data_IF_651411585025
#
_entry.id   IF_651411585025
#
_cell.length_a   1.000
_cell.length_b   1.000
_cell.length_c   1.000
_cell.angle_alpha   90.00
_cell.angle_beta   90.00
_cell.angle_gamma   90.00
#
_symmetry.space_group_name_H-M   'P 1'
#
loop_
_entity.id
_entity.type
_entity.pdbx_description
1 polymer ?
#
# COMPACT_ATOMS: atom_id res chain seq x y z
N UNK A 1 52.50 -40.88 -18.64
CA UNK A 1 51.64 -39.57 -18.33
C UNK A 1 50.55 -40.23 -19.64
N UNK A 2 49.70 -40.38 -20.14
CA UNK A 2 48.22 -40.78 -20.94
C UNK A 2 47.74 -41.59 -21.31
N UNK A 3 46.10 -40.84 -20.99
CA UNK A 3 44.57 -41.35 -20.82
C UNK A 3 43.89 -40.99 -19.66
N UNK A 4 43.58 -40.15 -19.09
CA UNK A 4 42.24 -39.67 -18.56
C UNK A 4 41.29 -39.11 -19.18
N UNK A 5 41.56 -38.71 -20.46
CA UNK A 5 40.55 -37.67 -21.05
C UNK A 5 39.45 -38.39 -22.32
N UNK A 6 39.77 -39.88 -22.52
CA UNK A 6 38.65 -40.37 -23.26
C UNK A 6 37.91 -41.04 -22.94
N UNK A 7 36.80 -40.52 -23.38
CA UNK A 7 34.82 -41.09 -22.54
C UNK A 7 33.91 -40.05 -21.39
N UNK A 8 35.02 -38.91 -21.20
CA UNK A 8 33.64 -37.52 -20.64
C UNK A 8 33.58 -36.61 -21.20
N UNK A 9 32.39 -36.94 -21.33
CA UNK A 9 31.15 -35.66 -22.34
C UNK A 9 30.51 -34.65 -21.55
N UNK A 10 29.99 -33.53 -21.91
CA UNK A 10 28.93 -32.81 -21.31
C UNK A 10 28.08 -33.20 -21.70
N UNK A 11 27.02 -32.85 -20.84
CA UNK A 11 25.33 -32.89 -20.74
C UNK A 11 24.70 -31.79 -20.28
N UNK A 12 23.92 -31.03 -21.28
CA UNK A 12 23.11 -30.07 -21.09
C UNK A 12 21.90 -29.89 -21.29
N UNK A 13 21.26 -29.58 -20.57
CA UNK A 13 19.31 -28.95 -20.74
C UNK A 13 19.33 -28.34 -19.78
N UNK A 14 17.89 -27.99 -20.14
CA UNK A 14 17.01 -26.95 -19.56
C UNK A 14 16.37 -27.87 -18.32
N UNK A 15 15.79 -27.21 -17.60
CA UNK A 15 14.83 -27.38 -15.96
C UNK A 15 13.36 -26.34 -16.30
N UNK A 16 12.20 -26.78 -16.63
CA UNK A 16 11.06 -26.31 -17.26
C UNK A 16 9.76 -26.48 -15.52
N UNK A 17 9.11 -25.53 -15.59
CA UNK A 17 7.94 -26.16 -14.98
C UNK A 17 6.67 -26.53 -16.18
N UNK A 18 6.02 -26.97 -15.60
CA UNK A 18 5.07 -27.21 -16.54
C UNK A 18 3.82 -26.61 -16.92
N UNK A 19 3.85 -24.95 -16.84
CA UNK A 19 3.66 -23.57 -17.12
C UNK A 19 5.01 -23.25 -18.23
N UNK A 20 5.82 -24.31 -18.23
CA UNK A 20 6.75 -23.92 -19.42
C UNK A 20 7.48 -22.86 -18.80
N UNK A 21 7.92 -22.27 -18.02
CA UNK A 21 8.49 -20.98 -17.13
C UNK A 21 10.13 -21.93 -16.51
N UNK A 22 10.84 -20.99 -16.78
CA UNK A 22 12.27 -21.58 -16.43
C UNK A 22 12.80 -22.03 -14.87
N UNK A 23 13.07 -23.10 -14.90
CA UNK A 23 13.04 -23.22 -13.25
C UNK A 23 14.56 -22.99 -12.90
N UNK A 24 14.75 -21.95 -11.91
CA UNK A 24 16.39 -21.45 -11.78
C UNK A 24 16.14 -22.33 -10.32
N UNK A 25 17.95 -22.49 -10.34
CA UNK A 25 18.34 -23.05 -8.77
C UNK A 25 17.81 -24.20 -8.86
N UNK A 26 17.27 -25.12 -9.17
CA UNK A 26 16.93 -26.61 -9.17
C UNK A 26 18.19 -27.44 -9.48
N UNK A 27 18.56 -28.29 -8.26
CA UNK A 27 19.58 -29.19 -8.35
C UNK A 27 18.86 -30.81 -9.39
N UNK A 28 20.54 -30.76 -9.95
CA UNK A 28 20.29 -31.45 -11.12
C UNK A 28 21.24 -33.01 -10.48
N UNK A 29 20.87 -34.03 -9.98
CA UNK A 29 21.80 -34.83 -9.20
C UNK A 29 21.95 -36.25 -10.48
N UNK A 30 22.88 -36.46 -11.06
CA UNK A 30 23.43 -37.32 -12.15
C UNK A 30 24.17 -38.40 -11.01
N UNK A 31 23.22 -40.01 -11.19
CA UNK A 31 24.36 -41.05 -10.55
C UNK A 31 24.09 -41.81 -11.69
N UNK A 32 25.62 -42.44 -12.22
CA UNK A 32 25.62 -43.19 -12.62
C UNK A 32 25.17 -44.77 -12.23
N UNK A 33 24.67 -45.56 -13.06
CA UNK A 33 23.90 -47.05 -12.70
C UNK A 33 24.47 -48.28 -11.83
N UNK A 34 25.85 -48.09 -12.58
CA UNK A 34 26.75 -49.43 -12.72
C UNK A 34 28.05 -48.71 -11.37
N UNK A 35 28.54 -47.69 -11.81
CA UNK A 35 29.70 -47.03 -11.33
C UNK A 35 29.25 -45.75 -10.21
N UNK A 36 28.31 -45.84 -9.66
CA UNK A 36 27.48 -45.44 -8.47
C UNK A 36 28.59 -43.58 -8.71
N UNK A 37 29.02 -42.67 -9.72
CA UNK A 37 29.54 -41.48 -9.41
C UNK A 37 28.30 -40.98 -9.61
N UNK A 38 28.47 -39.94 -9.15
CA UNK A 38 27.68 -39.15 -8.59
C UNK A 38 28.35 -37.20 -9.65
N UNK A 39 27.44 -36.33 -10.13
CA UNK A 39 27.87 -35.35 -10.57
C UNK A 39 26.73 -34.30 -10.34
N UNK A 40 26.91 -32.80 -9.62
CA UNK A 40 25.30 -32.09 -9.45
C UNK A 40 25.80 -31.17 -10.54
N UNK A 41 24.39 -30.73 -10.67
CA UNK A 41 24.74 -29.57 -11.36
C UNK A 41 23.42 -28.60 -11.02
N UNK A 42 23.26 -27.43 -11.05
CA UNK A 42 22.20 -26.36 -10.43
C UNK A 42 22.31 -25.55 -11.92
N UNK A 43 20.79 -25.38 -12.13
CA UNK A 43 20.16 -24.35 -13.28
C UNK A 43 20.31 -22.92 -13.00
N UNK A 44 20.37 -22.46 -14.29
CA UNK A 44 20.73 -20.77 -14.25
C UNK A 44 19.16 -20.19 -13.97
N UNK A 45 19.10 -18.70 -14.55
CA UNK A 45 17.64 -18.08 -14.29
C UNK A 45 17.30 -18.18 -15.67
N UNK A 46 17.90 -18.86 -16.49
CA UNK A 46 16.68 -19.71 -17.70
C UNK A 46 16.92 -21.14 -18.06
N UNK A 47 17.06 -21.39 -16.60
CA UNK A 47 16.54 -22.89 -16.20
C UNK A 47 17.68 -24.18 -16.97
N UNK A 48 18.36 -23.69 -16.88
CA UNK A 48 19.84 -24.19 -17.90
C UNK A 48 20.55 -24.56 -16.82
N UNK A 49 21.12 -25.61 -17.24
CA UNK A 49 22.31 -26.77 -16.42
C UNK A 49 23.24 -27.24 -17.33
N UNK A 50 24.19 -27.20 -16.68
CA UNK A 50 25.44 -28.08 -17.07
C UNK A 50 25.73 -29.25 -16.74
N UNK A 51 26.01 -30.81 -16.94
CA UNK A 51 26.63 -31.67 -16.09
C UNK A 51 27.86 -32.06 -17.12
N UNK A 52 29.24 -31.64 -16.26
CA UNK A 52 30.29 -32.03 -17.27
C UNK A 52 30.81 -33.21 -16.93
N UNK A 53 31.74 -34.07 -17.57
CA UNK A 53 32.43 -35.12 -17.32
C UNK A 53 31.76 -36.66 -16.72
N UNK A 54 30.67 -36.31 -17.52
CA UNK A 54 29.34 -37.47 -17.55
C UNK A 54 30.04 -38.85 -19.02
N UNK A 55 29.96 -39.60 -18.05
CA UNK A 55 30.56 -41.00 -18.77
C UNK A 55 29.24 -41.42 -19.55
N UNK A 56 29.60 -42.82 -20.75
CA UNK A 56 28.49 -43.48 -21.26
C UNK A 56 28.01 -44.63 -20.33
N UNK A 57 26.90 -44.96 -20.89
CA UNK A 57 25.79 -45.57 -19.89
C UNK A 57 24.66 -45.19 -19.65
N UNK A 58 24.25 -45.82 -18.79
CA UNK A 58 22.44 -45.22 -18.22
C UNK A 58 22.94 -44.80 -16.93
N UNK A 59 22.38 -43.86 -16.53
CA UNK A 59 22.12 -42.28 -15.29
C UNK A 59 20.85 -42.42 -14.62
N UNK A 60 20.61 -42.54 -13.61
CA UNK A 60 19.33 -42.21 -12.55
C UNK A 60 19.63 -40.42 -12.47
N UNK A 61 19.08 -39.77 -13.22
CA UNK A 61 18.42 -37.84 -12.66
C UNK A 61 17.77 -38.18 -11.73
N UNK A 62 18.05 -37.40 -10.52
CA UNK A 62 16.77 -36.99 -9.64
C UNK A 62 16.93 -35.32 -9.61
N UNK A 63 16.09 -34.51 -9.51
CA UNK A 63 16.11 -33.13 -9.88
C UNK A 63 14.84 -32.72 -9.28
N UNK A 64 15.49 -31.81 -7.93
CA UNK A 64 14.85 -30.92 -7.27
C UNK A 64 14.63 -29.16 -6.91
N UNK A 65 13.81 -29.18 -6.91
CA UNK A 65 13.94 -27.55 -7.00
C UNK A 65 13.09 -27.14 -5.68
N UNK A 66 12.89 -25.76 -4.98
CA UNK A 66 12.24 -25.55 -3.98
C UNK A 66 10.59 -25.19 -4.76
N UNK A 67 9.41 -25.53 -4.46
CA UNK A 67 8.04 -25.43 -4.14
C UNK A 67 7.38 -26.57 -5.86
N UNK A 68 8.55 -27.58 -5.87
CA UNK A 68 8.23 -28.07 -7.57
C UNK A 68 7.92 -29.71 -6.41
N UNK A 69 7.59 -30.81 -7.06
CA UNK A 69 7.44 -31.75 -6.31
C UNK A 69 9.07 -32.74 -7.04
N UNK A 70 9.71 -33.38 -6.47
CA UNK A 70 10.60 -34.21 -6.81
C UNK A 70 10.74 -34.83 -8.34
N UNK A 71 11.57 -34.79 -9.08
CA UNK A 71 11.06 -35.54 -10.71
C UNK A 71 12.53 -36.63 -10.36
N UNK A 72 12.12 -38.29 -10.56
CA UNK A 72 13.43 -38.83 -10.81
C UNK A 72 13.07 -39.81 -12.14
N UNK A 73 14.25 -39.93 -13.20
CA UNK A 73 13.84 -40.46 -14.38
C UNK A 73 15.51 -40.97 -14.63
N UNK A 74 15.40 -42.01 -15.48
CA UNK A 74 16.84 -42.39 -15.98
C UNK A 74 17.65 -41.69 -17.58
N UNK A 75 18.28 -41.98 -17.89
CA UNK A 75 18.85 -41.43 -19.41
C UNK A 75 20.14 -42.18 -19.70
N UNK A 76 20.18 -42.37 -20.92
CA UNK A 76 21.12 -43.19 -21.66
C UNK A 76 21.59 -42.32 -22.53
N UNK A 77 23.41 -42.17 -21.83
CA UNK A 77 24.47 -41.34 -22.36
C UNK A 77 25.02 -42.16 -23.55
N UNK A 78 24.92 -41.98 -24.95
CA UNK A 78 26.00 -42.45 -25.79
C UNK A 78 27.13 -41.40 -26.05
N UNK A 79 28.24 -42.59 -26.13
CA UNK A 79 29.86 -42.09 -26.41
C UNK A 79 29.71 -41.57 -27.68
N UNK A 80 28.91 -42.55 -28.91
CA UNK A 80 29.13 -42.68 -29.92
C UNK A 80 29.25 -41.43 -30.63
N UNK A 81 27.74 -40.94 -30.67
CA UNK A 81 27.39 -39.70 -30.28
C UNK A 81 26.59 -38.67 -30.02
N UNK A 82 26.61 -37.58 -30.35
CA UNK A 82 25.87 -35.99 -29.42
C UNK A 82 24.95 -36.24 -28.60
N UNK A 83 24.65 -36.37 -27.64
CA UNK A 83 23.64 -36.63 -26.85
C UNK A 83 22.82 -35.12 -26.78
N UNK A 84 21.57 -35.21 -27.25
CA UNK A 84 20.51 -33.93 -27.14
C UNK A 84 20.05 -33.51 -26.16
N UNK A 85 20.25 -31.93 -26.16
CA UNK A 85 19.93 -31.59 -24.72
C UNK A 85 19.12 -31.71 -24.19
N UNK A 86 18.79 -32.16 -22.48
CA UNK A 86 17.45 -32.64 -21.93
C UNK A 86 16.80 -31.56 -21.64
N UNK A 87 15.62 -32.12 -21.59
CA UNK A 87 14.46 -30.89 -21.12
C UNK A 87 13.83 -31.68 -20.30
N UNK A 88 13.89 -31.26 -18.88
CA UNK A 88 12.49 -31.96 -17.42
C UNK A 88 11.85 -31.07 -16.66
N UNK A 89 10.64 -31.50 -17.17
CA UNK A 89 9.64 -30.39 -17.15
C UNK A 89 9.06 -30.71 -15.15
N UNK A 90 8.95 -30.07 -14.62
CA UNK A 90 8.45 -30.10 -13.53
C UNK A 90 7.13 -29.55 -12.53
N UNK A 91 6.31 -30.18 -11.84
CA UNK A 91 5.39 -30.35 -10.98
C UNK A 91 5.13 -29.59 -10.16
N UNK A 92 4.70 -28.54 -10.02
CA UNK A 92 4.85 -27.52 -8.71
C UNK A 92 3.86 -28.16 -8.02
N UNK A 93 4.14 -27.95 -6.12
CA UNK A 93 3.30 -28.79 -5.51
C UNK A 93 2.04 -28.10 -5.44
N UNK A 94 0.92 -28.62 -4.81
CA UNK A 94 -0.16 -28.10 -4.41
C UNK A 94 -0.57 -27.16 -3.46
N UNK A 95 0.67 -27.03 -2.77
CA UNK A 95 0.92 -25.95 -1.85
C UNK A 95 1.18 -24.79 -2.43
N UNK A 96 2.61 -24.61 -3.51
CA UNK A 96 2.64 -23.47 -4.38
C UNK A 96 1.80 -22.83 -5.27
N UNK A 97 1.04 -23.38 -6.00
CA UNK A 97 -0.17 -23.47 -6.59
C UNK A 97 -0.88 -22.34 -5.66
N UNK A 98 -1.29 -22.96 -4.75
CA UNK A 98 -2.61 -22.55 -3.65
C UNK A 98 -2.00 -21.29 -3.62
N UNK A 99 -1.01 -21.27 -3.39
CA UNK A 99 -0.34 -19.98 -2.75
C UNK A 99 -0.10 -18.43 -3.97
N UNK A 100 0.13 -19.44 -5.02
CA UNK A 100 -0.14 -18.22 -6.32
C UNK A 100 -1.44 -17.84 -6.98
N UNK A 101 -1.95 -18.75 -6.73
CA UNK A 101 -3.91 -18.57 -6.95
C UNK A 101 -4.28 -17.51 -6.20
N UNK A 102 -3.92 -17.45 -4.41
CA UNK A 102 -3.99 -16.78 -3.80
C UNK A 102 -3.76 -15.49 -4.00
N UNK A 103 -2.62 -15.22 -3.84
CA UNK A 103 -1.81 -13.56 -4.44
C UNK A 103 -2.54 -13.53 -5.62
N UNK A 104 -2.74 -14.49 -6.61
CA UNK A 104 -3.48 -13.00 -7.77
C UNK A 104 -4.89 -12.67 -8.02
N UNK A 105 -5.41 -13.95 -6.60
CA UNK A 105 -6.76 -13.53 -6.58
C UNK A 105 -6.91 -12.01 -5.47
N UNK A 106 -5.75 -12.08 -4.64
CA UNK A 106 -5.75 -10.93 -3.60
C UNK A 106 -5.60 -9.71 -4.93
N UNK A 107 -4.76 -9.85 -5.62
CA UNK A 107 -4.44 -8.85 -6.76
C UNK A 107 -5.35 -8.60 -7.49
N UNK A 108 -6.15 -9.13 -8.04
CA UNK A 108 -7.54 -8.34 -8.50
C UNK A 108 -8.54 -8.19 -7.93
N UNK A 109 -8.77 -8.56 -6.65
CA UNK A 109 -10.10 -8.30 -5.59
C UNK A 109 -9.40 -6.89 -5.07
N UNK A 110 -8.15 -6.30 -4.79
CA UNK A 110 -7.21 -5.35 -4.64
C UNK A 110 -7.77 -4.56 -6.23
N UNK A 111 -7.49 -4.49 -7.23
CA UNK A 111 -7.42 -3.76 -8.26
C UNK A 111 -8.63 -3.17 -8.62
N UNK A 112 -9.95 -4.16 -8.84
CA UNK A 112 -11.21 -4.03 -8.75
C UNK A 112 -11.74 -3.11 -7.90
N UNK A 113 -11.52 -3.43 -6.32
CA UNK A 113 -11.94 -2.61 -5.35
C UNK A 113 -11.21 -0.83 -5.49
N UNK A 114 -10.34 -0.55 -6.12
CA UNK A 114 -9.41 0.39 -6.34
C UNK A 114 -10.32 0.65 -7.34
N UNK A 115 -10.58 0.43 -8.42
CA UNK A 115 -11.02 0.88 -9.61
C UNK A 115 -12.86 1.54 -9.49
N UNK A 116 -13.11 0.62 -7.93
CA UNK A 116 -14.57 0.53 -8.36
C UNK A 116 -14.82 2.15 -6.68
N UNK A 117 -13.37 2.36 -5.98
CA UNK A 117 -13.33 3.57 -5.26
C UNK A 117 -13.15 4.46 -6.19
N UNK A 118 -12.37 4.42 -7.10
CA UNK A 118 -12.20 5.77 -8.00
C UNK A 118 -13.32 5.87 -9.15
N UNK A 119 -14.70 4.79 -9.27
CA UNK A 119 -15.68 5.70 -9.75
C UNK A 119 -16.78 5.61 -8.56
N UNK A 120 -16.54 5.94 -7.37
CA UNK A 120 -16.87 6.36 -6.14
C UNK A 120 -18.10 5.63 -5.83
N UNK A 121 -18.03 4.44 -6.19
CA UNK A 121 -18.77 2.77 -6.09
C UNK A 121 -18.58 2.25 -5.09
N UNK A 122 -18.50 3.14 -3.28
CA UNK A 122 -17.83 2.61 -2.00
C UNK A 122 -18.27 1.33 -1.77
N UNK A 123 -19.74 0.97 -1.60
CA UNK A 123 -20.06 -0.12 -0.89
C UNK A 123 -19.78 -1.08 -1.60
N UNK A 124 -19.67 -1.27 -3.51
CA UNK A 124 -18.75 -2.08 -4.00
C UNK A 124 -17.32 -2.27 -3.80
N UNK A 125 -16.89 -1.37 -4.17
CA UNK A 125 -15.31 -1.35 -3.51
C UNK A 125 -15.13 -2.05 -1.96
N UNK A 126 -15.95 -1.68 -0.91
CA UNK A 126 -15.53 -1.90 0.47
C UNK A 126 -16.18 -3.75 0.28
N UNK A 127 -16.91 -4.22 -0.09
CA UNK A 127 -17.12 -6.19 -0.40
C UNK A 127 -15.92 -6.53 -1.38
N UNK A 128 -15.57 -5.91 -2.25
CA UNK A 128 -14.03 -6.48 -2.90
C UNK A 128 -12.59 -6.30 -2.12
N UNK A 129 -12.40 -5.40 -0.93
CA UNK A 129 -11.53 -5.16 -0.23
C UNK A 129 -12.20 -6.81 1.30
N UNK A 130 -13.72 -6.80 1.38
CA UNK A 130 -13.54 -7.51 2.62
C UNK A 130 -13.60 -9.07 1.74
N UNK A 131 -13.41 -9.19 0.75
CA UNK A 131 -12.97 -10.53 0.34
C UNK A 131 -12.01 -10.87 0.09
N UNK A 132 -11.06 -9.86 0.46
CA UNK A 132 -9.15 -9.94 0.45
C UNK A 132 -9.14 -10.59 1.94
N UNK A 133 -9.65 -9.81 2.68
CA UNK A 133 -9.67 -10.32 4.17
C UNK A 133 -10.24 -11.83 4.51
N UNK A 134 -11.17 -12.18 3.88
CA UNK A 134 -11.79 -13.27 4.29
C UNK A 134 -11.09 -14.69 3.45
N UNK A 135 -10.01 -14.30 2.44
CA UNK A 135 -8.89 -14.88 2.15
C UNK A 135 -7.83 -15.10 2.32
N UNK A 136 -7.23 -14.13 3.33
CA UNK A 136 -6.00 -13.42 3.86
C UNK A 136 -5.68 -12.42 5.01
N UNK A 137 -6.61 -12.94 6.11
CA UNK A 137 -7.31 -12.37 7.63
C UNK A 137 -6.37 -12.11 7.95
N UNK A 138 -4.79 -11.80 7.72
CA UNK A 138 -3.53 -11.62 8.27
C UNK A 138 -3.46 -10.25 7.15
N UNK A 139 -3.99 -9.64 6.26
CA UNK A 139 -3.62 -8.83 5.50
C UNK A 139 -4.66 -7.25 5.72
N UNK A 140 -3.92 -7.01 7.27
CA UNK A 140 -4.75 -5.87 7.99
C UNK A 140 -4.75 -4.39 7.06
N UNK A 141 -3.53 -4.32 6.37
CA UNK A 141 -3.35 -2.70 5.77
C UNK A 141 -4.90 -2.78 4.77
N UNK A 142 -5.50 -3.78 4.24
CA UNK A 142 -6.50 -3.41 3.70
C UNK A 142 -8.35 -2.70 4.34
N UNK A 143 -8.30 -2.95 5.52
CA UNK A 143 -8.97 -2.14 6.86
C UNK A 143 -8.51 -1.17 6.87
N UNK A 144 -7.59 -0.31 6.21
CA UNK A 144 -7.41 1.33 5.68
C UNK A 144 -8.43 1.33 4.04
N UNK A 145 -8.47 0.47 3.34
CA UNK A 145 -9.34 1.10 2.20
C UNK A 145 -11.01 0.40 2.50
N UNK A 146 -11.05 -0.62 3.30
CA UNK A 146 -11.98 -0.67 4.23
C UNK A 146 -13.00 0.63 4.41
N UNK A 147 -11.61 0.74 6.03
CA UNK A 147 -12.31 2.41 6.57
C UNK A 147 -12.60 3.67 5.45
N UNK A 148 -11.95 3.69 4.22
CA UNK A 148 -11.89 4.95 3.37
C UNK A 148 -12.69 4.63 2.92
N UNK A 149 -13.42 3.17 2.06
CA UNK A 149 -14.73 3.15 1.53
C UNK A 149 -15.93 3.86 2.27
N UNK A 150 -15.68 3.69 3.93
CA UNK A 150 -16.97 3.87 4.75
C UNK A 150 -17.13 5.43 5.11
N UNK A 151 -16.27 5.93 5.04
CA UNK A 151 -15.38 7.15 5.83
C UNK A 151 -16.47 8.37 4.43
N UNK A 152 -15.83 7.80 2.99
CA UNK A 152 -16.52 8.03 1.50
C UNK A 152 -17.59 8.49 1.45
N UNK A 153 -18.75 7.29 2.31
CA UNK A 153 -19.52 7.13 2.86
C UNK A 153 -20.61 8.23 3.72
N UNK A 154 -19.78 8.43 4.73
CA UNK A 154 -20.23 9.82 5.87
C UNK A 154 -21.20 8.13 6.97
N UNK A 155 -20.60 7.24 6.60
CA UNK A 155 -21.28 5.86 7.69
C UNK A 155 -19.54 5.95 8.69
N UNK A 156 -19.74 6.84 9.51
CA UNK A 156 -18.27 6.87 10.28
C UNK A 156 -18.55 5.82 11.14
N UNK A 157 -19.46 5.58 11.76
CA UNK A 157 -19.64 4.27 12.90
C UNK A 157 -19.05 3.03 12.11
N UNK A 158 -19.07 2.88 10.80
CA UNK A 158 -18.91 1.41 10.05
C UNK A 158 -17.39 1.72 9.68
N UNK A 159 -17.11 2.83 9.84
CA UNK A 159 -15.71 3.04 9.10
C UNK A 159 -14.48 2.61 10.58
N UNK A 160 -14.93 3.34 11.55
CA UNK A 160 -14.36 3.05 13.17
C UNK A 160 -13.35 1.61 13.26
N UNK A 161 -14.19 0.80 13.28
CA UNK A 161 -13.98 -0.37 13.60
C UNK A 161 -12.30 -0.85 12.55
N UNK A 162 -12.29 -0.39 11.23
CA UNK A 162 -11.50 -0.50 10.27
C UNK A 162 -10.24 -0.25 10.72
N UNK A 163 -10.12 1.25 11.00
CA UNK A 163 -8.88 1.89 11.12
C UNK A 163 -8.28 1.83 12.37
N UNK A 164 -9.62 1.81 13.58
CA UNK A 164 -8.71 0.66 14.69
C UNK A 164 -7.63 -0.16 14.67
N UNK A 165 -8.26 -1.33 13.68
CA UNK A 165 -7.94 -1.98 13.39
C UNK A 165 -6.29 -2.73 12.77
N UNK A 166 -6.30 -1.19 11.97
CA UNK A 166 -4.72 -1.15 11.51
C UNK A 166 -3.69 -0.29 12.49
N UNK A 167 -4.30 0.55 13.44
CA UNK A 167 -3.33 0.94 14.59
C UNK A 167 -2.90 -0.16 15.20
N UNK A 168 -4.52 -0.97 15.89
CA UNK A 168 -3.74 -2.16 16.40
C UNK A 168 -2.57 -2.71 16.37
N UNK A 169 -2.22 -2.80 14.97
CA UNK A 169 -0.79 -3.33 14.14
C UNK A 169 -0.04 -2.76 13.98
N UNK A 170 0.21 -1.25 13.56
CA UNK A 170 0.42 0.10 13.23
C UNK A 170 0.43 1.45 14.14
N UNK A 171 0.71 1.23 15.30
CA UNK A 171 0.21 2.46 16.14
C UNK A 171 0.27 3.88 15.15
N UNK A 172 1.64 3.92 14.51
CA UNK A 172 1.37 5.24 14.25
C UNK A 172 1.53 5.60 12.42
N UNK A 173 0.49 4.49 12.33
CA UNK A 173 -0.15 4.72 10.90
C UNK A 173 -0.49 6.09 10.26
N UNK A 174 -0.44 6.91 10.11
CA UNK A 174 -0.56 8.05 9.49
C UNK A 174 -2.08 8.58 8.95
N UNK A 175 -1.62 7.36 7.67
CA UNK A 175 -3.50 7.54 6.85
C UNK A 175 -4.54 6.84 7.74
N UNK A 176 -4.48 5.94 8.83
CA UNK A 176 -5.52 5.78 9.86
C UNK A 176 -5.67 7.02 11.23
N UNK A 177 -4.33 7.35 11.60
CA UNK A 177 -4.44 8.61 12.49
C UNK A 177 -5.27 9.82 12.28
N UNK A 178 -5.14 10.25 10.57
CA UNK A 178 -5.61 11.32 9.89
C UNK A 178 -6.80 10.68 9.85
N UNK A 179 -7.61 9.63 9.14
CA UNK A 179 -8.81 9.02 9.30
C UNK A 179 -9.51 9.16 10.20
N UNK A 180 -9.43 8.69 11.55
CA UNK A 180 -9.76 8.56 12.24
C UNK A 180 -9.87 9.82 13.37
N UNK A 181 -9.10 10.80 13.36
CA UNK A 181 -8.75 12.44 14.12
C UNK A 181 -10.01 12.95 13.52
N UNK A 182 -10.02 12.72 11.75
CA UNK A 182 -10.98 13.22 11.21
C UNK A 182 -12.59 13.09 11.63
N UNK A 183 -13.05 11.59 11.53
CA UNK A 183 -13.91 11.00 12.31
C UNK A 183 -14.98 11.66 13.18
N UNK A 184 -14.01 11.64 14.82
CA UNK A 184 -13.61 12.27 15.94
C UNK A 184 -14.35 13.71 15.34
N UNK A 185 -13.76 14.27 15.05
CA UNK A 185 -14.26 15.90 14.58
C UNK A 185 -15.36 15.90 14.34
N UNK A 186 -15.93 15.06 13.22
CA UNK A 186 -17.21 15.24 12.52
C UNK A 186 -18.08 14.50 13.04
N UNK A 187 -17.98 13.61 14.05
CA UNK A 187 -19.06 13.41 15.43
C UNK A 187 -18.76 14.46 16.54
N UNK A 188 -18.08 15.58 16.33
CA UNK A 188 -18.03 16.74 17.73
C UNK A 188 -17.49 16.02 18.95
N UNK A 189 -17.01 15.18 18.83
CA UNK A 189 -15.36 14.60 19.64
C UNK A 189 -14.22 15.20 19.24
N UNK A 190 -13.86 16.09 19.73
CA UNK A 190 -13.17 17.67 19.35
C UNK A 190 -12.00 16.88 19.66
N UNK A 191 -12.02 16.91 21.34
CA UNK A 191 -10.68 16.09 22.04
C UNK A 191 -10.03 14.99 22.07
N UNK A 192 -10.80 14.21 21.55
CA UNK A 192 -10.70 13.03 20.71
C UNK A 192 -9.28 13.07 19.68
N UNK A 193 -10.40 13.57 18.54
CA UNK A 193 -9.64 13.77 17.68
C UNK A 193 -8.26 14.40 17.35
N UNK A 194 -8.27 15.79 18.22
CA UNK A 194 -7.28 16.45 18.60
C UNK A 194 -6.28 15.23 19.26
N UNK A 195 -6.33 14.55 20.17
CA UNK A 195 -5.18 13.68 20.70
C UNK A 195 -4.66 12.80 19.74
N UNK A 196 -5.34 12.29 18.67
CA UNK A 196 -4.62 11.28 17.74
C UNK A 196 -4.13 12.44 16.64
N UNK A 197 -4.66 13.62 16.09
CA UNK A 197 -4.39 14.54 15.62
C UNK A 197 -2.65 15.14 15.44
N UNK A 198 -2.58 15.26 16.84
CA UNK A 198 -1.58 15.47 17.59
C UNK A 198 -0.07 14.50 17.70
N UNK A 199 -0.55 13.19 17.27
CA UNK A 199 0.49 12.42 16.75
C UNK A 199 1.15 12.45 15.20
N UNK A 200 0.31 12.79 14.89
CA UNK A 200 0.79 13.45 13.20
C UNK A 200 2.22 14.32 13.16
N UNK A 201 2.82 14.35 12.06
CA UNK A 201 3.28 16.00 11.47
C UNK A 201 2.56 17.08 10.83
N UNK A 202 3.01 18.31 11.22
CA UNK A 202 2.03 18.99 10.56
C UNK A 202 1.44 18.50 8.89
N UNK A 203 3.09 18.56 8.49
CA UNK A 203 2.78 18.50 6.91
C UNK A 203 1.78 16.73 6.26
N UNK A 204 1.41 15.80 7.24
CA UNK A 204 0.40 14.90 7.73
C UNK A 204 -1.08 15.73 7.07
N UNK A 205 -0.82 16.57 7.82
CA UNK A 205 -2.59 17.18 7.93
C UNK A 205 -2.88 18.31 6.68
N UNK A 206 -3.74 17.60 5.79
CA UNK A 206 -4.19 18.59 4.38
C UNK A 206 -4.95 19.10 4.23
N UNK A 207 -6.45 18.24 5.12
CA UNK A 207 -7.95 18.09 4.61
C UNK A 207 -7.76 19.85 5.29
N UNK A 208 -8.60 20.83 4.68
CA UNK A 208 -8.88 21.52 4.20
C UNK A 208 -9.78 21.74 6.15
N UNK A 209 -10.76 20.79 6.18
CA UNK A 209 -11.71 20.70 7.17
C UNK A 209 -11.32 20.23 8.72
N UNK A 210 -10.06 19.57 8.37
CA UNK A 210 -9.33 18.91 9.81
C UNK A 210 -8.17 20.49 10.31
N UNK A 211 -7.78 20.98 8.74
CA UNK A 211 -6.89 22.45 9.76
C UNK A 211 -8.05 23.31 10.21
N UNK A 212 -8.99 23.50 9.38
CA UNK A 212 -9.83 24.19 10.27
C UNK A 212 -10.44 23.81 11.36
N UNK A 213 -10.69 23.33 11.78
CA UNK A 213 -11.10 22.19 13.18
C UNK A 213 -9.98 22.22 13.74
N UNK A 214 -8.73 22.17 13.77
CA UNK A 214 -7.33 22.30 14.40
C UNK A 214 -7.60 23.82 14.81
N UNK A 215 -7.66 25.11 13.77
CA UNK A 215 -7.38 26.14 14.34
C UNK A 215 -8.83 26.46 15.30
N UNK A 216 -9.57 26.00 14.88
CA UNK A 216 -10.79 26.34 16.28
C UNK A 216 -10.62 25.64 17.43
N UNK A 217 -10.16 24.61 17.90
CA UNK A 217 -9.59 24.03 19.07
C UNK A 217 -8.56 25.42 19.45
N UNK A 218 -7.70 25.50 18.55
CA UNK A 218 -6.48 26.58 18.86
C UNK A 218 -7.25 28.03 19.65
N UNK A 219 -8.09 28.90 18.88
CA UNK A 219 -8.80 29.66 19.17
C UNK A 219 -9.38 29.42 20.62
N UNK A 220 -10.15 28.24 20.49
CA UNK A 220 -10.95 28.59 21.88
C UNK A 220 -10.34 28.04 22.76
N UNK A 221 -8.99 28.00 22.63
CA UNK A 221 -7.77 27.93 23.82
C UNK A 221 -6.89 28.94 24.23
N UNK A 222 -7.20 30.32 23.18
CA UNK A 222 -6.53 31.21 23.41
C UNK A 222 -5.86 31.36 22.63
N UNK A 223 -5.47 30.50 21.45
CA UNK A 223 -3.68 30.46 21.05
C UNK A 223 -3.74 31.18 19.49
N UNK A 224 -4.34 32.73 19.53
CA UNK A 224 -4.89 33.13 18.29
C UNK A 224 -3.44 32.99 16.54
N UNK A 225 -2.34 33.13 17.27
CA UNK A 225 -1.40 33.35 16.56
C UNK A 225 -1.24 32.12 15.33
N UNK A 226 -1.46 30.55 16.72
CA UNK A 226 -1.11 29.13 15.97
C UNK A 226 -3.14 28.80 15.25
N UNK A 227 -3.88 29.70 15.87
CA UNK A 227 -5.35 29.12 15.21
C UNK A 227 -4.82 29.96 13.58
N UNK A 228 -4.71 31.09 13.29
CA UNK A 228 -4.50 31.54 12.18
C UNK A 228 -3.58 30.70 11.57
N UNK A 229 -2.12 30.20 11.61
CA UNK A 229 -1.51 29.22 10.77
C UNK A 229 -2.41 28.09 9.94
N UNK A 230 -2.74 27.75 10.94
CA UNK A 230 -3.82 26.54 10.54
C UNK A 230 -5.44 27.08 9.59
N UNK A 231 -5.82 28.13 9.95
CA UNK A 231 -7.01 28.69 9.22
C UNK A 231 -6.12 29.41 7.68
N UNK A 232 -5.04 29.22 7.59
CA UNK A 232 -4.66 30.14 6.54
C UNK A 232 -4.27 29.10 5.49
N UNK A 233 -3.14 27.66 6.39
CA UNK A 233 -3.30 26.46 5.62
C UNK A 233 -4.54 26.01 4.91
N UNK A 234 -5.62 25.83 5.57
CA UNK A 234 -7.04 25.66 5.25
C UNK A 234 -7.79 26.41 4.13
N UNK A 235 -7.41 27.78 4.43
CA UNK A 235 -7.80 28.84 2.99
C UNK A 235 -6.82 28.30 1.86
N UNK A 236 -5.58 28.09 1.79
CA UNK A 236 -4.60 27.92 0.88
C UNK A 236 -4.96 26.25 0.13
N UNK A 237 -5.81 25.30 1.20
CA UNK A 237 -6.39 24.17 0.10
C UNK A 237 -7.54 24.53 -0.53
N UNK A 238 -8.18 24.93 0.49
CA UNK A 238 -9.93 25.24 0.07
C UNK A 238 -9.94 27.00 -0.13
N UNK A 239 -9.58 28.06 -0.98
CA UNK A 239 -9.79 29.51 -1.18
C UNK A 239 -11.04 29.54 -1.25
N UNK A 240 -12.44 28.83 -1.32
CA UNK A 240 -13.77 29.01 -0.87
C UNK A 240 -14.43 28.76 0.36
N UNK A 241 -13.52 27.89 1.37
CA UNK A 241 -13.89 27.95 2.36
C UNK A 241 -13.80 29.58 3.44
N UNK A 242 -15.37 30.34 3.14
CA UNK A 242 -15.26 31.25 3.56
C UNK A 242 -15.46 31.47 5.02
N UNK A 243 -15.97 30.58 6.18
CA UNK A 243 -15.68 30.53 7.41
C UNK A 243 -14.48 30.34 8.07
N UNK A 244 -13.30 30.27 7.47
CA UNK A 244 -11.97 30.04 7.67
C UNK A 244 -11.40 31.64 7.44
N UNK A 245 -11.99 32.44 6.58
CA UNK A 245 -11.72 33.80 6.52
C UNK A 245 -12.50 34.56 7.94
N UNK A 246 -13.26 34.25 7.92
CA UNK A 246 -14.20 34.32 9.18
C UNK A 246 -13.46 34.83 10.65
N UNK A 247 -13.11 33.36 10.56
CA UNK A 247 -12.47 33.20 12.26
C UNK A 247 -10.75 33.92 11.71
N UNK A 248 -9.97 33.65 10.89
CA UNK A 248 -8.77 34.93 10.90
C UNK A 248 -8.74 36.08 11.21
N UNK A 249 -10.05 36.62 10.91
CA UNK A 249 -10.47 37.56 11.44
C UNK A 249 -10.79 38.14 12.30
N UNK A 250 -11.40 37.49 13.04
CA UNK A 250 -11.54 37.31 14.42
C UNK A 250 -10.12 37.14 15.19
N UNK A 251 -9.33 35.90 14.97
CA UNK A 251 -7.96 36.48 15.17
C UNK A 251 -7.19 37.31 15.36
N UNK A 252 -6.94 38.11 14.13
CA UNK A 252 -6.47 39.36 14.17
C UNK A 252 -7.23 40.58 14.95
N UNK A 253 -8.52 40.59 14.98
CA UNK A 253 -8.80 41.35 15.94
C UNK A 253 -8.23 41.31 17.27
N UNK A 254 -8.54 39.94 18.06
CA UNK A 254 -8.06 39.96 19.08
C UNK A 254 -6.71 40.27 19.01
N UNK A 255 -5.74 39.76 18.46
CA UNK A 255 -4.38 40.25 18.36
C UNK A 255 -4.22 41.54 17.60
N UNK A 256 -5.22 42.73 18.12
CA UNK A 256 -5.00 43.83 17.89
C UNK A 256 -4.50 44.34 15.78
N UNK A 257 -4.59 43.24 14.98
CA UNK A 257 -3.72 43.46 13.75
C UNK A 257 -5.27 43.98 12.92
N UNK A 258 -5.32 45.15 12.65
CA UNK A 258 -6.58 45.96 12.57
C UNK A 258 -6.87 45.80 10.96
N UNK A 259 -5.63 46.09 10.38
CA UNK A 259 -5.76 45.85 8.86
C UNK A 259 -5.90 44.59 8.54
N UNK A 260 -5.16 43.57 8.93
CA UNK A 260 -5.66 42.31 8.24
C UNK A 260 -6.89 41.57 8.65
N UNK A 261 -7.34 42.19 9.91
CA UNK A 261 -8.80 41.82 10.54
C UNK A 261 -9.86 42.36 9.72
N UNK A 262 -9.70 43.38 9.25
CA UNK A 262 -10.41 43.87 7.71
C UNK A 262 -10.26 43.30 6.17
N UNK A 263 -9.03 43.09 6.24
CA UNK A 263 -9.05 42.18 4.87
C UNK A 263 -9.76 41.12 4.70
N UNK A 264 -9.79 40.18 6.15
CA UNK A 264 -10.01 39.02 5.67
C UNK A 264 -11.55 38.80 5.95
N UNK A 265 -12.21 40.06 7.02
CA UNK A 265 -13.64 40.16 6.85
C UNK A 265 -14.17 40.75 5.68
N UNK A 266 -13.56 41.34 5.19
CA UNK A 266 -13.96 41.78 3.24
C UNK A 266 -13.74 40.72 2.46
N UNK A 267 -13.23 39.63 2.62
CA UNK A 267 -13.04 38.19 1.44
C UNK A 267 -14.39 37.54 2.55
N UNK A 268 -14.39 37.15 3.75
CA UNK A 268 -15.60 36.56 4.00
C UNK A 268 -16.99 36.88 3.67
N UNK A 269 -17.13 38.67 3.16
CA UNK A 269 -18.44 39.29 2.45
C UNK A 269 -18.20 38.83 1.20
N UNK A 270 -17.20 39.08 0.58
CA UNK A 270 -17.34 38.69 -0.84
C UNK A 270 -17.65 37.40 -1.32
N UNK A 271 -17.57 36.04 -0.13
CA UNK A 271 -17.65 34.79 -0.73
C UNK A 271 -19.16 34.43 -0.22
N UNK A 272 -19.43 34.62 0.82
CA UNK A 272 -20.48 34.72 1.66
C UNK A 272 -21.59 36.11 2.08
N UNK A 273 -21.93 36.58 0.45
CA UNK A 273 -23.08 37.78 0.91
C UNK A 273 -24.46 37.78 1.22
N UNK A 274 -24.58 36.72 1.83
CA UNK A 274 -26.55 36.38 1.92
C UNK A 274 -26.07 35.45 3.41
N UNK A 275 -25.08 35.66 4.72
CA UNK A 275 -24.25 34.94 5.62
C UNK A 275 -24.99 35.39 6.19
N UNK A 276 -25.91 34.68 7.73
CA UNK A 276 -26.21 35.27 9.08
C UNK A 276 -25.51 36.20 10.14
N UNK A 277 -23.85 35.54 9.95
CA UNK A 277 -22.93 36.83 10.02
C UNK A 277 -23.11 37.81 9.59
N UNK A 278 -23.31 38.45 8.30
CA UNK A 278 -23.20 39.44 7.84
C UNK A 278 -23.18 40.31 8.31
N UNK A 279 -24.13 41.09 9.12
CA UNK A 279 -24.26 42.53 10.26
C UNK A 279 -23.36 42.49 11.56
N UNK A 280 -23.09 41.01 11.74
CA UNK A 280 -21.84 40.66 12.64
C UNK A 280 -20.11 41.10 12.21
N UNK A 281 -20.64 40.98 10.89
CA UNK A 281 -19.16 41.31 10.17
C UNK A 281 -19.00 42.85 9.88
N UNK A 282 -20.03 43.55 9.39
CA UNK A 282 -20.05 44.91 9.28
C UNK A 282 -20.09 45.87 10.70
N UNK A 283 -20.32 45.26 11.80
CA UNK A 283 -20.20 45.77 12.87
C UNK A 283 -18.78 45.99 13.36
N UNK A 284 -17.99 44.82 13.28
CA UNK A 284 -16.56 44.56 13.32
C UNK A 284 -15.79 45.28 12.34
N UNK A 285 -16.30 45.70 10.99
CA UNK A 285 -15.59 46.35 9.97
C UNK A 285 -15.92 47.82 10.73
N UNK A 286 -16.90 48.56 10.59
CA UNK A 286 -17.06 49.76 11.53
C UNK A 286 -16.37 50.17 12.51
N UNK A 287 -16.07 49.09 13.63
CA UNK A 287 -15.32 49.38 14.73
C UNK A 287 -13.78 49.52 14.05
N UNK A 288 -12.89 48.52 13.07
CA UNK A 288 -11.66 48.66 12.51
C UNK A 288 -11.80 50.19 12.01
N UNK A 289 -12.40 50.99 11.40
CA UNK A 289 -12.57 52.41 10.49
C UNK A 289 -12.79 53.44 11.50
N UNK A 290 -13.04 53.21 12.72
CA UNK A 290 -13.42 54.35 13.75
C UNK A 290 -11.94 54.59 14.47
N UNK A 291 -11.30 53.72 14.69
CA UNK A 291 -9.88 53.45 15.44
C UNK A 291 -8.76 53.37 14.04
N UNK A 292 -8.48 54.44 12.95
CA UNK A 292 -7.74 54.32 11.75
C UNK A 292 -7.89 56.86 12.14
#
# INVERSE_FOLDING_TARGET
YSQDWKGKGRLKGVVLGEDGEPVANATVIFTHVQLQSKINSTTNKKGEFLAAWIKGGLWNVDVQAEGYLPKKMSYKVSEIIQNPPMEIVLKKTEKTVVREELREAVKSLLHEGNELFEQKKYEEAAVKFKEILEKVPELYQINLNIGNCYYQLEEYDSALPFYQAVLEKEPENNDALLSLGNIYIEKGELEKGMELLDRLSEEDITSPITLYNIGTSLFNKGRQDAAVEYYERAISQDPEMADAYYQVGLCYLGLNRKEEAKERFLKYLELEPESEKIEQVKIFLEYLEKDN
#
